data_IF_895492434250
#
_entry.id   IF_895492434250
#
_cell.length_a   1.000
_cell.length_b   1.000
_cell.length_c   1.000
_cell.angle_alpha   90.00
_cell.angle_beta   90.00
_cell.angle_gamma   90.00
#
_symmetry.space_group_name_H-M   'P 1'
#
loop_
_entity.id
_entity.type
_entity.pdbx_description
1 polymer ?
#
# COMPACT_ATOMS: atom_id res chain seq x y z
N UNK A 1 2.89 -24.42 -40.61
CA UNK A 1 2.03 -23.53 -40.07
C UNK A 1 2.59 -23.16 -38.89
N UNK A 2 3.22 -22.29 -38.56
CA UNK A 2 3.57 -22.32 -36.85
C UNK A 2 2.92 -20.38 -37.07
N UNK A 3 1.46 -20.48 -36.26
CA UNK A 3 1.55 -18.90 -35.57
C UNK A 3 2.38 -18.34 -34.68
N UNK A 4 3.54 -17.72 -34.59
CA UNK A 4 3.75 -17.71 -33.30
C UNK A 4 3.77 -15.89 -33.25
N UNK A 5 2.75 -15.61 -32.68
CA UNK A 5 2.12 -14.62 -32.12
C UNK A 5 2.97 -14.08 -30.78
N UNK A 6 4.33 -13.73 -31.15
CA UNK A 6 4.99 -12.92 -29.90
C UNK A 6 3.86 -11.53 -29.56
N UNK A 7 3.00 -11.97 -28.74
CA UNK A 7 2.67 -10.88 -27.78
C UNK A 7 3.52 -10.25 -27.05
N UNK A 8 4.67 -9.23 -27.56
CA UNK A 8 5.10 -8.23 -26.31
C UNK A 8 4.28 -7.94 -25.01
N UNK A 9 5.12 -8.50 -23.90
CA UNK A 9 3.97 -8.44 -22.99
C UNK A 9 4.18 -6.83 -22.49
N UNK A 10 3.36 -5.59 -22.95
CA UNK A 10 3.77 -4.30 -22.16
C UNK A 10 2.96 -4.29 -21.00
N UNK A 11 3.94 -4.07 -20.43
CA UNK A 11 3.27 -3.79 -18.44
C UNK A 11 3.37 -2.27 -18.62
N UNK A 12 1.85 -1.64 -18.38
CA UNK A 12 1.64 -0.18 -17.76
C UNK A 12 1.19 -0.22 -16.14
N UNK A 13 1.97 0.40 -15.33
CA UNK A 13 1.31 0.81 -14.13
C UNK A 13 0.42 2.75 -14.30
N UNK A 14 -0.64 1.88 -13.80
CA UNK A 14 -1.80 3.70 -14.28
C UNK A 14 -1.93 3.21 -12.35
N UNK A 15 -2.38 4.90 -11.93
CA UNK A 15 -3.18 4.94 -10.75
C UNK A 15 -4.64 4.47 -11.52
N UNK A 16 -5.34 4.16 -10.58
CA UNK A 16 -6.93 4.15 -10.88
C UNK A 16 -7.63 5.24 -11.52
N UNK A 17 -7.27 6.63 -10.94
CA UNK A 17 -8.19 8.13 -11.59
C UNK A 17 -7.44 8.21 -13.04
N UNK A 18 -5.99 7.68 -13.47
CA UNK A 18 -5.83 7.52 -14.53
C UNK A 18 -6.40 7.26 -16.35
N UNK A 19 -6.77 5.56 -15.06
CA UNK A 19 -7.49 4.34 -15.70
C UNK A 19 -8.82 4.97 -16.12
N UNK A 20 -9.44 5.22 -15.25
CA UNK A 20 -11.11 5.66 -15.02
C UNK A 20 -10.73 6.82 -16.37
N UNK A 21 -9.93 8.22 -16.30
CA UNK A 21 -9.83 9.26 -17.22
C UNK A 21 -9.66 8.46 -19.15
N UNK A 22 -8.57 7.76 -19.06
CA UNK A 22 -9.12 6.78 -20.17
C UNK A 22 -9.94 5.92 -20.97
N UNK A 23 -10.96 5.58 -20.12
CA UNK A 23 -12.28 4.90 -19.70
C UNK A 23 -13.25 5.90 -20.53
N UNK A 24 -12.96 7.48 -20.11
CA UNK A 24 -14.03 8.47 -21.04
C UNK A 24 -13.34 8.13 -22.35
N UNK A 25 -12.47 8.17 -22.65
CA UNK A 25 -12.32 8.30 -24.04
C UNK A 25 -12.20 7.40 -24.55
N UNK A 26 -11.92 5.78 -24.39
CA UNK A 26 -12.03 4.81 -24.92
C UNK A 26 -12.42 4.06 -24.34
N UNK A 27 -13.94 3.65 -23.91
CA UNK A 27 -14.81 3.13 -23.43
C UNK A 27 -14.71 1.81 -23.12
N UNK A 28 -14.10 0.98 -24.26
CA UNK A 28 -13.92 -0.55 -24.30
C UNK A 28 -12.57 -0.87 -23.89
N UNK A 29 -11.56 0.30 -24.01
CA UNK A 29 -10.31 -0.02 -23.19
C UNK A 29 -9.47 -1.07 -24.01
N UNK A 30 -9.53 -0.95 -25.36
CA UNK A 30 -9.15 -1.84 -26.00
C UNK A 30 -7.44 -2.26 -26.35
N UNK A 31 -7.10 -1.29 -25.69
CA UNK A 31 -5.51 -1.88 -25.71
C UNK A 31 -5.14 -2.58 -24.55
N UNK A 32 -6.18 -2.75 -23.68
CA UNK A 32 -5.80 -3.66 -22.91
C UNK A 32 -6.42 -5.11 -22.77
N UNK A 33 -5.37 -6.23 -22.63
CA UNK A 33 -6.02 -7.47 -22.94
C UNK A 33 -6.42 -7.81 -21.17
N UNK A 34 -5.23 -7.32 -19.99
CA UNK A 34 -5.61 -7.39 -19.18
C UNK A 34 -5.37 -6.58 -18.21
N UNK A 35 -6.18 -6.26 -16.95
CA UNK A 35 -6.55 -5.21 -15.92
C UNK A 35 -6.26 -5.74 -14.83
N UNK A 36 -5.28 -5.41 -14.15
CA UNK A 36 -4.99 -5.77 -12.31
C UNK A 36 -5.52 -4.39 -11.46
N UNK A 37 -6.27 -5.02 -10.80
CA UNK A 37 -7.18 -3.53 -9.54
C UNK A 37 -6.74 -4.03 -8.77
N UNK A 38 -5.56 -3.11 -8.31
CA UNK A 38 -4.89 -3.37 -7.00
C UNK A 38 -5.20 -3.11 -5.66
N UNK A 39 -5.25 -3.72 -4.56
CA UNK A 39 -5.33 -2.95 -3.25
C UNK A 39 -7.09 -2.31 -3.08
N UNK A 40 -8.17 -3.04 -3.60
CA UNK A 40 -9.27 -3.33 -3.64
C UNK A 40 -10.01 -2.81 -2.30
N UNK A 41 -9.21 -2.95 -1.57
CA UNK A 41 -9.44 -2.69 0.16
C UNK A 41 -9.67 -1.56 0.65
N UNK A 42 -8.75 -0.39 -0.25
CA UNK A 42 -9.19 0.72 0.18
C UNK A 42 -10.57 1.53 -0.16
N UNK A 43 -10.93 1.06 -1.08
CA UNK A 43 -12.67 1.27 -1.41
C UNK A 43 -12.44 3.25 -1.69
N UNK A 44 -11.55 3.36 -2.38
CA UNK A 44 -11.59 4.58 -3.13
C UNK A 44 -12.75 4.60 -4.16
N UNK A 45 -13.13 5.69 -3.95
CA UNK A 45 -14.09 6.08 -5.12
C UNK A 45 -13.84 5.65 -6.41
N UNK A 46 -12.92 5.82 -7.24
CA UNK A 46 -12.28 5.41 -8.37
C UNK A 46 -12.40 4.23 -8.25
N UNK A 47 -11.78 3.42 -7.83
CA UNK A 47 -11.58 1.72 -7.58
C UNK A 47 -13.47 1.22 -7.48
N UNK A 48 -14.13 1.75 -6.73
CA UNK A 48 -15.37 1.67 -6.72
C UNK A 48 -16.03 1.51 -8.12
N UNK A 49 -15.92 2.88 -9.26
CA UNK A 49 -16.52 3.35 -10.22
C UNK A 49 -15.90 2.20 -11.23
N UNK A 50 -14.54 1.82 -11.11
CA UNK A 50 -13.45 1.24 -11.79
C UNK A 50 -14.58 -0.15 -11.85
N UNK A 51 -14.72 -0.92 -10.94
CA UNK A 51 -15.39 -2.32 -10.55
C UNK A 51 -16.12 -2.35 -11.21
N UNK A 52 -17.02 -1.35 -11.10
CA UNK A 52 -18.62 -1.07 -11.73
C UNK A 52 -18.56 -1.53 -13.50
N UNK A 53 -17.38 -0.65 -13.92
CA UNK A 53 -16.90 -0.39 -15.12
C UNK A 53 -16.63 -1.85 -15.88
N UNK A 54 -15.85 -2.56 -14.82
CA UNK A 54 -15.19 -3.51 -15.61
C UNK A 54 -16.28 -4.88 -15.32
N UNK A 55 -16.74 -5.17 -14.34
CA UNK A 55 -18.23 -6.21 -14.59
C UNK A 55 -19.10 -5.62 -15.73
N UNK A 56 -19.54 -4.67 -16.08
CA UNK A 56 -19.71 -4.39 -17.52
C UNK A 56 -18.98 -5.14 -19.00
N UNK A 57 -17.81 -4.43 -18.66
CA UNK A 57 -16.70 -4.92 -19.53
C UNK A 57 -16.45 -5.85 -20.01
N UNK A 58 -16.61 -7.15 -18.86
CA UNK A 58 -16.33 -8.75 -18.66
C UNK A 58 -17.39 -8.86 -19.93
N UNK A 59 -18.37 -8.52 -19.70
CA UNK A 59 -19.83 -8.95 -20.27
C UNK A 59 -19.42 -8.68 -22.01
N UNK A 60 -19.03 -7.76 -22.15
CA UNK A 60 -18.62 -6.93 -23.49
C UNK A 60 -17.61 -7.25 -24.30
N UNK A 61 -16.63 -7.62 -23.66
CA UNK A 61 -15.68 -8.14 -24.09
C UNK A 61 -15.02 -9.71 -23.73
N UNK A 62 -15.54 -10.41 -23.08
CA UNK A 62 -15.74 -12.01 -22.64
C UNK A 62 -14.56 -12.55 -23.43
N UNK A 63 -14.18 -12.43 -24.70
CA UNK A 63 -13.18 -13.36 -25.22
C UNK A 63 -12.10 -12.57 -25.35
N UNK A 64 -11.94 -11.32 -24.96
CA UNK A 64 -10.31 -10.94 -24.94
C UNK A 64 -9.77 -10.26 -23.62
N UNK A 65 -10.89 -9.90 -22.76
CA UNK A 65 -10.63 -9.19 -21.35
C UNK A 65 -10.64 -10.05 -20.25
N UNK A 66 -9.09 -10.18 -19.65
CA UNK A 66 -9.51 -10.62 -18.52
C UNK A 66 -8.84 -9.56 -17.37
N UNK A 67 -9.93 -9.84 -15.70
CA UNK A 67 -9.74 -8.73 -14.84
C UNK A 67 -9.17 -9.49 -13.68
N UNK A 68 -8.39 -8.88 -13.03
CA UNK A 68 -7.94 -9.49 -11.86
C UNK A 68 -7.99 -8.37 -10.44
N UNK A 69 -8.56 -8.98 -9.45
CA UNK A 69 -8.78 -7.90 -9.12
C UNK A 69 -7.78 -8.56 -7.28
N UNK A 70 -7.21 -7.50 -6.59
CA UNK A 70 -5.83 -8.01 -5.55
C UNK A 70 -6.75 -7.24 -4.29
N UNK A 71 -6.32 -8.00 -2.91
CA UNK A 71 -6.62 -7.39 -2.16
C UNK A 71 -6.02 -7.97 -1.01
N UNK A 72 -6.07 -7.17 -0.05
CA UNK A 72 -5.53 -7.94 1.67
C UNK A 72 -6.56 -8.30 2.40
N UNK A 73 -7.50 -7.52 2.41
CA UNK A 73 -8.68 -7.47 3.50
C UNK A 73 -10.04 -8.12 3.05
N UNK A 74 -10.24 -7.62 1.31
CA UNK A 74 -11.72 -7.59 1.39
C UNK A 74 -11.82 -9.18 1.15
N UNK A 75 -13.37 -9.17 1.96
CA UNK A 75 -14.13 -10.37 1.95
C UNK A 75 -14.26 -11.01 0.17
N UNK A 76 -13.29 -11.62 -0.54
CA UNK A 76 -13.65 -12.46 -1.77
C UNK A 76 -14.49 -12.53 -2.25
N UNK A 77 -15.60 -13.39 -1.33
CA UNK A 77 -17.11 -13.70 -1.24
C UNK A 77 -18.03 -13.03 -2.25
N UNK A 78 -17.54 -11.40 -1.32
CA UNK A 78 -19.16 -10.34 -1.66
C UNK A 78 -18.46 -9.75 -3.01
N UNK A 79 -16.99 -10.00 -3.35
CA UNK A 79 -16.86 -9.55 -4.83
C UNK A 79 -16.92 -10.44 -5.86
N UNK A 80 -16.67 -11.74 -5.62
CA UNK A 80 -17.12 -12.99 -6.08
C UNK A 80 -18.38 -12.53 -6.84
N UNK A 81 -19.46 -12.92 -5.76
CA UNK A 81 -20.93 -12.05 -5.53
C UNK A 81 -21.13 -11.25 -7.11
N UNK A 82 -20.39 -10.06 -6.75
CA UNK A 82 -20.54 -8.97 -7.27
C UNK A 82 -20.14 -9.12 -8.96
N UNK A 83 -19.08 -10.33 -9.08
CA UNK A 83 -18.78 -10.87 -10.53
C UNK A 83 -19.46 -11.87 -10.69
N UNK A 84 -20.41 -12.29 -10.62
CA UNK A 84 -21.42 -13.56 -11.19
C UNK A 84 -20.54 -14.74 -10.74
N UNK A 85 -19.89 -14.98 -9.10
CA UNK A 85 -19.57 -16.01 -8.99
C UNK A 85 -17.95 -16.24 -9.38
N UNK A 86 -17.22 -15.32 -10.14
CA UNK A 86 -16.05 -15.51 -10.40
C UNK A 86 -14.85 -16.50 -9.26
N UNK A 87 -13.81 -16.88 -9.92
CA UNK A 87 -13.35 -17.99 -8.63
C UNK A 87 -12.33 -17.24 -7.78
N UNK A 88 -12.37 -17.55 -6.60
CA UNK A 88 -11.52 -16.16 -5.39
C UNK A 88 -10.01 -17.41 -5.22
N UNK A 89 -9.30 -16.57 -5.15
CA UNK A 89 -7.74 -17.30 -4.97
C UNK A 89 -7.03 -16.81 -3.73
N UNK A 90 -7.10 -17.96 -2.33
CA UNK A 90 -6.89 -16.85 -1.13
C UNK A 90 -5.32 -17.42 -1.07
N UNK A 91 -4.82 -16.60 -1.15
CA UNK A 91 -2.74 -16.67 -0.85
C UNK A 91 -2.61 -16.84 0.77
N UNK A 92 -2.47 -17.80 1.74
CA UNK A 92 -1.96 -17.73 2.93
C UNK A 92 -0.95 -17.15 3.09
N UNK A 93 -1.14 -15.76 4.14
CA UNK A 93 -0.03 -15.43 4.54
C UNK A 93 1.00 -16.08 5.94
N UNK A 94 1.66 -15.90 6.35
CA UNK A 94 2.26 -16.21 7.44
C UNK A 94 2.21 -15.27 8.14
N UNK A 95 1.69 -14.85 9.23
CA UNK A 95 1.35 -14.48 10.14
C UNK A 95 2.57 -14.67 11.70
N UNK A 96 3.74 -13.86 11.75
CA UNK A 96 4.16 -13.70 12.71
C UNK A 96 3.69 -13.29 14.43
N UNK A 97 4.26 -14.07 15.32
CA UNK A 97 3.57 -13.79 16.65
C UNK A 97 3.94 -12.16 16.48
N UNK A 98 2.86 -11.35 17.00
CA UNK A 98 3.37 -9.85 17.17
C UNK A 98 2.90 -9.50 18.52
N UNK A 99 3.85 -8.90 19.68
CA UNK A 99 3.31 -8.67 21.16
C UNK A 99 2.80 -6.98 21.17
N UNK A 100 1.68 -6.59 21.60
CA UNK A 100 1.06 -5.66 21.89
C UNK A 100 0.99 -4.98 23.12
N UNK A 101 1.45 -3.62 23.01
CA UNK A 101 1.96 -2.66 24.57
C UNK A 101 0.99 -1.42 24.25
N UNK A 102 -0.01 -1.38 25.11
CA UNK A 102 -0.90 -0.35 25.58
C UNK A 102 -0.40 0.59 26.03
N UNK A 103 -0.58 2.43 26.30
CA UNK A 103 0.15 3.13 27.15
C UNK A 103 -1.48 3.33 28.58
N UNK A 104 -1.03 2.75 29.32
CA UNK A 104 -1.23 3.35 30.77
C UNK A 104 -2.33 4.49 30.65
N UNK A 105 -2.00 5.31 30.44
CA UNK A 105 -2.34 7.09 30.07
C UNK A 105 -2.49 7.42 28.77
N UNK A 106 -3.70 8.40 28.06
CA UNK A 106 -3.63 8.99 27.15
C UNK A 106 -2.63 9.96 26.96
N UNK A 107 -2.01 9.83 25.90
CA UNK A 107 -0.68 10.44 25.78
C UNK A 107 -1.45 12.02 25.43
N UNK A 108 -1.23 13.34 26.22
CA UNK A 108 -1.23 14.50 25.67
C UNK A 108 -0.52 15.08 24.43
N UNK A 109 0.74 14.83 24.31
CA UNK A 109 1.14 14.74 22.99
C UNK A 109 1.60 13.18 22.35
N UNK A 110 0.86 13.08 21.04
CA UNK A 110 1.72 11.90 20.74
C UNK A 110 2.72 11.92 20.14
N UNK A 111 3.88 12.90 19.38
CA UNK A 111 4.83 13.17 18.97
C UNK A 111 6.01 12.66 20.00
N UNK A 112 5.35 13.73 21.18
CA UNK A 112 6.06 13.50 22.41
C UNK A 112 6.37 11.85 22.82
N UNK A 113 5.36 11.48 22.85
CA UNK A 113 5.51 9.67 23.42
C UNK A 113 5.92 9.07 22.44
N UNK A 114 5.47 9.08 21.05
CA UNK A 114 6.36 8.31 20.17
C UNK A 114 7.60 8.21 20.01
N UNK A 115 8.51 9.93 20.42
CA UNK A 115 9.54 9.94 20.74
C UNK A 115 10.34 9.07 21.52
N UNK A 116 9.32 9.04 22.70
CA UNK A 116 9.94 8.57 23.84
C UNK A 116 10.14 7.12 23.55
N UNK A 117 9.06 6.40 23.07
CA UNK A 117 8.47 5.17 22.66
C UNK A 117 10.47 4.35 21.72
N UNK A 118 10.00 4.78 20.79
CA UNK A 118 10.81 4.95 19.53
C UNK A 118 12.54 5.15 20.48
N UNK A 119 13.09 5.48 21.24
CA UNK A 119 14.23 6.07 21.89
C UNK A 119 13.93 5.02 22.98
N UNK A 120 13.37 4.61 23.44
CA UNK A 120 13.02 3.73 24.91
C UNK A 120 13.25 1.76 23.63
N UNK A 121 12.86 1.41 22.37
CA UNK A 121 12.96 0.59 22.20
C UNK A 121 14.45 0.65 21.31
N UNK A 122 15.07 1.46 20.31
CA UNK A 122 16.03 1.36 20.23
C UNK A 122 17.27 1.02 21.05
N UNK A 123 17.41 1.97 22.86
CA UNK A 123 18.09 1.53 23.51
C UNK A 123 17.90 0.27 24.33
N UNK A 124 16.46 -0.45 24.51
CA UNK A 124 16.63 -1.45 25.43
C UNK A 124 16.05 -2.60 24.30
N UNK A 125 15.96 -2.71 23.27
CA UNK A 125 15.29 -3.86 22.68
C UNK A 125 16.56 -4.67 22.13
N UNK A 126 16.59 -5.64 21.27
CA UNK A 126 17.40 -6.97 20.35
C UNK A 126 17.51 -5.65 19.12
N UNK A 127 18.46 -5.89 18.20
CA UNK A 127 18.90 -5.26 17.22
C UNK A 127 17.52 -5.41 15.65
N UNK A 128 17.06 -4.16 15.47
CA UNK A 128 15.49 -4.55 14.42
C UNK A 128 15.01 -3.06 14.23
N UNK A 129 14.29 -2.81 12.86
CA UNK A 129 14.12 -1.96 12.68
C UNK A 129 12.81 -1.60 12.73
N UNK A 130 12.52 0.46 13.27
CA UNK A 130 11.39 0.34 13.88
C UNK A 130 10.54 1.15 12.82
N UNK A 131 9.07 0.99 12.90
CA UNK A 131 8.49 1.58 11.96
C UNK A 131 7.37 2.66 12.75
N UNK A 132 7.69 3.71 12.43
CA UNK A 132 6.57 4.71 13.43
C UNK A 132 5.84 5.54 12.35
N UNK A 133 4.33 5.46 12.71
CA UNK A 133 3.34 6.24 11.97
C UNK A 133 3.12 7.25 12.56
N UNK A 134 3.05 8.15 11.55
CA UNK A 134 2.65 10.06 11.94
C UNK A 134 1.32 10.23 10.67
N UNK A 135 0.49 11.25 11.58
CA UNK A 135 -0.43 11.77 10.62
C UNK A 135 -0.44 12.37 9.22
N UNK A 136 1.12 12.93 9.10
CA UNK A 136 1.35 13.65 8.00
C UNK A 136 2.39 14.18 7.90
N UNK A 137 2.90 15.08 6.53
CA UNK A 137 4.35 15.84 6.83
C UNK A 137 4.44 16.34 7.11
N UNK A 138 4.09 17.13 7.93
CA UNK A 138 4.69 18.35 9.04
C UNK A 138 4.94 17.26 10.49
N UNK A 139 4.21 16.51 10.97
CA UNK A 139 4.50 15.58 12.08
C UNK A 139 5.95 14.89 11.88
N UNK A 140 5.78 14.05 10.49
CA UNK A 140 6.65 13.29 9.97
C UNK A 140 8.03 13.59 10.26
N UNK A 141 8.18 15.28 9.22
CA UNK A 141 9.33 16.26 9.65
C UNK A 141 9.91 16.29 10.67
N UNK A 142 9.27 16.99 11.95
CA UNK A 142 9.36 17.00 13.33
C UNK A 142 9.46 15.81 14.03
N UNK A 143 9.03 14.81 13.71
CA UNK A 143 9.69 13.45 14.27
C UNK A 143 10.90 13.35 13.94
N UNK A 144 11.38 13.23 12.31
CA UNK A 144 12.64 13.09 12.05
C UNK A 144 13.75 14.32 13.02
N UNK A 145 13.43 15.08 12.57
CA UNK A 145 14.17 16.30 13.32
C UNK A 145 14.49 15.77 14.98
N UNK A 146 13.47 15.44 15.53
CA UNK A 146 13.33 15.59 17.13
C UNK A 146 14.34 13.84 17.08
N UNK A 147 14.05 12.93 16.13
CA UNK A 147 15.13 11.70 16.47
C UNK A 147 16.56 11.83 16.51
N UNK A 148 16.64 12.94 15.37
CA UNK A 148 18.20 12.91 14.93
C UNK A 148 18.76 13.32 15.77
N UNK A 149 18.43 15.06 16.42
CA UNK A 149 18.71 15.36 17.55
C UNK A 149 18.91 14.86 19.23
N UNK A 150 17.75 13.97 19.20
CA UNK A 150 17.96 12.68 20.57
C UNK A 150 19.11 12.00 20.40
N UNK A 151 19.41 10.97 19.01
CA UNK A 151 20.50 10.22 19.10
C UNK A 151 21.52 10.67 19.13
N UNK A 152 22.11 12.15 18.65
CA UNK A 152 23.18 12.78 18.59
C UNK A 152 23.81 13.16 20.07
N UNK A 153 22.27 13.47 21.11
CA UNK A 153 22.71 13.60 22.28
C UNK A 153 22.66 12.63 23.43
N UNK A 154 22.75 10.84 23.10
CA UNK A 154 23.00 9.90 23.39
C UNK A 154 24.37 9.94 23.97
N UNK A 155 24.44 9.31 25.28
CA UNK A 155 25.74 9.64 26.33
C UNK A 155 26.80 8.16 25.11
N UNK A 156 27.96 8.41 25.02
CA UNK A 156 29.10 7.26 23.86
C UNK A 156 28.84 6.11 25.02
N UNK A 157 28.68 5.22 24.06
CA UNK A 157 28.61 3.80 24.67
C UNK A 157 27.37 3.07 24.23
N UNK A 158 26.06 3.88 24.06
CA UNK A 158 24.67 3.76 23.55
C UNK A 158 24.67 3.33 21.82
N UNK A 159 23.93 2.46 21.71
CA UNK A 159 23.93 2.18 19.85
C UNK A 159 23.50 3.39 19.18
N UNK A 160 25.21 3.62 19.01
CA UNK A 160 25.72 5.08 18.39
C UNK A 160 25.00 5.46 17.09
N UNK A 161 24.66 4.56 16.24
CA UNK A 161 24.40 4.56 14.90
C UNK A 161 22.72 4.24 14.21
N UNK A 162 21.66 5.15 14.07
CA UNK A 162 20.39 4.89 13.90
C UNK A 162 20.16 5.91 12.75
N UNK A 163 19.93 4.91 11.41
CA UNK A 163 19.30 5.73 9.83
C UNK A 163 17.70 6.23 10.58
N UNK A 164 17.54 7.43 10.89
CA UNK A 164 16.14 8.60 10.15
C UNK A 164 15.65 8.31 9.00
N UNK A 165 14.76 7.86 8.35
CA UNK A 165 14.45 8.18 7.21
C UNK A 165 12.46 8.66 7.12
N UNK A 166 12.30 9.55 6.61
CA UNK A 166 11.08 9.95 6.39
C UNK A 166 10.34 9.18 5.38
N UNK A 167 8.75 9.23 5.42
CA UNK A 167 8.43 8.50 4.08
C UNK A 167 7.13 9.19 4.24
N UNK A 168 6.64 9.85 2.81
CA UNK A 168 5.20 10.52 2.93
C UNK A 168 5.44 10.70 1.50
N UNK A 169 3.56 10.71 1.01
CA UNK A 169 3.39 10.68 -0.77
C UNK A 169 3.97 11.95 -1.03
N UNK A 170 4.37 12.80 -0.62
CA UNK A 170 4.72 13.75 -1.77
C UNK A 170 6.84 13.47 -1.77
N UNK A 171 7.14 12.73 -1.20
CA UNK A 171 8.66 12.64 -1.87
C UNK A 171 8.64 11.94 -3.04
N UNK A 172 9.91 12.67 -3.98
CA UNK A 172 10.40 12.12 -5.02
C UNK A 172 10.29 10.24 -5.23
N UNK A 173 10.29 9.91 -6.42
CA UNK A 173 10.60 7.93 -6.42
C UNK A 173 11.93 7.85 -6.21
N UNK A 174 13.15 8.59 -5.87
CA UNK A 174 14.35 8.51 -5.76
C UNK A 174 14.56 8.22 -4.45
N UNK A 175 13.77 8.66 -3.39
CA UNK A 175 13.82 9.09 -2.12
C UNK A 175 12.25 8.66 -1.72
N UNK A 176 11.20 7.23 -1.95
CA UNK A 176 10.86 6.40 -1.69
C UNK A 176 11.36 4.90 -1.39
#
# INVERSE_FOLDING_TARGET
MLFGLKTELQKRLRSNGVLLRESLSNPELKQYSVIILDEAHERSLNTDILLGLMKRLIKHRASDLKVLITSATLDGLKVSNFFSGCPVLNIPGTIFPVEKFYSTDRPTNYIESSLRTAIDIHVKEAPGDVLIFMTGKDDIDKMVSKLEERIQNLEEGSCMDALVLPLHGSLPPEQQ
#
